data_IF_224827710487
#
_entry.id   IF_224827710487
#
_cell.length_a   1.000
_cell.length_b   1.000
_cell.length_c   1.000
_cell.angle_alpha   90.00
_cell.angle_beta   90.00
_cell.angle_gamma   90.00
#
_symmetry.space_group_name_H-M   'P 1'
#
loop_
_entity.id
_entity.type
_entity.pdbx_description
1 polymer ?
#
# COMPACT_ATOMS: atom_id res chain seq x y z
N UNK A 1 -50.23 59.35 52.92
CA UNK A 1 -50.17 58.11 52.29
C UNK A 1 -48.73 57.96 52.59
N UNK A 2 -48.63 55.91 53.37
CA UNK A 2 -47.83 55.18 53.78
C UNK A 2 -46.84 55.08 52.66
N UNK A 3 -45.81 55.54 53.19
CA UNK A 3 -44.31 55.28 52.67
C UNK A 3 -43.86 54.04 51.79
N UNK A 4 -44.34 52.93 52.95
CA UNK A 4 -44.01 51.27 52.88
C UNK A 4 -44.76 50.85 51.26
N UNK A 5 -45.85 51.05 51.40
CA UNK A 5 -46.83 51.07 50.14
C UNK A 5 -46.78 51.43 48.52
N UNK A 6 -45.71 52.03 49.01
CA UNK A 6 -45.21 52.53 47.39
C UNK A 6 -43.66 51.45 46.88
N UNK A 7 -43.15 51.38 48.40
CA UNK A 7 -42.13 50.51 48.03
C UNK A 7 -41.95 48.76 47.80
N UNK A 8 -43.64 48.27 48.67
CA UNK A 8 -43.80 47.04 48.11
C UNK A 8 -44.33 46.89 46.65
N UNK A 9 -44.95 47.85 45.88
CA UNK A 9 -45.29 48.15 44.57
C UNK A 9 -43.57 48.23 43.99
N UNK A 10 -42.98 48.98 44.09
CA UNK A 10 -41.42 48.62 43.55
C UNK A 10 -40.93 47.54 43.49
N UNK A 11 -40.90 47.01 45.04
CA UNK A 11 -40.32 45.69 45.08
C UNK A 11 -41.17 44.42 44.36
N UNK A 12 -42.28 44.48 44.17
CA UNK A 12 -42.94 43.70 43.16
C UNK A 12 -42.43 43.52 42.00
N UNK A 13 -42.91 44.86 41.06
CA UNK A 13 -42.20 45.24 39.87
C UNK A 13 -40.90 44.69 39.70
N UNK A 14 -39.46 45.40 40.70
CA UNK A 14 -38.45 44.73 40.31
C UNK A 14 -38.26 43.46 40.34
N UNK A 15 -38.64 42.35 41.32
CA UNK A 15 -38.65 40.90 41.73
C UNK A 15 -39.72 40.52 39.93
N UNK A 16 -40.83 41.12 39.86
CA UNK A 16 -41.27 40.46 38.54
C UNK A 16 -40.50 40.30 37.35
N UNK A 17 -39.34 41.38 37.21
CA UNK A 17 -38.54 41.80 36.27
C UNK A 17 -37.71 41.18 36.00
N UNK A 18 -36.79 40.80 37.14
CA UNK A 18 -35.95 39.89 37.81
C UNK A 18 -36.54 38.35 37.63
N UNK A 19 -37.76 38.07 37.71
CA UNK A 19 -38.35 36.76 37.91
C UNK A 19 -38.58 36.24 36.11
N UNK A 20 -38.97 37.52 35.29
CA UNK A 20 -39.13 37.42 34.02
C UNK A 20 -37.79 37.46 33.39
N UNK A 21 -36.50 38.17 34.15
CA UNK A 21 -34.82 37.65 33.87
C UNK A 21 -34.58 36.36 34.11
N UNK A 22 -34.80 35.36 34.74
CA UNK A 22 -35.01 33.73 34.55
C UNK A 22 -35.14 33.18 33.37
N UNK A 23 -35.88 33.17 32.55
CA UNK A 23 -36.19 32.50 31.11
C UNK A 23 -35.62 33.33 29.64
N UNK A 24 -35.01 34.62 30.33
CA UNK A 24 -33.96 34.75 28.71
C UNK A 24 -33.27 33.87 28.32
N UNK A 25 -32.72 33.09 28.39
CA UNK A 25 -32.44 32.10 27.48
C UNK A 25 -32.20 33.01 26.44
N UNK A 26 -31.29 33.78 26.62
CA UNK A 26 -30.86 35.14 25.06
C UNK A 26 -30.50 33.47 24.78
N UNK A 27 -31.24 33.43 23.77
CA UNK A 27 -31.14 32.70 22.25
C UNK A 27 -30.08 33.48 21.31
N UNK A 28 -29.23 34.06 21.75
CA UNK A 28 -28.32 34.81 20.87
C UNK A 28 -27.07 32.94 20.40
N UNK A 29 -27.36 32.18 19.36
CA UNK A 29 -27.19 31.27 18.59
C UNK A 29 -26.83 31.72 17.19
N UNK A 30 -25.65 32.07 16.56
CA UNK A 30 -24.84 32.69 15.70
C UNK A 30 -24.45 31.59 14.72
N UNK A 31 -25.33 30.71 14.40
CA UNK A 31 -24.61 29.38 13.07
C UNK A 31 -24.54 30.12 11.60
N UNK A 32 -23.03 29.98 11.43
CA UNK A 32 -22.37 30.52 10.18
C UNK A 32 -22.27 29.24 10.04
N UNK A 33 -22.84 29.05 8.45
CA UNK A 33 -22.80 27.40 7.93
C UNK A 33 -21.61 27.81 7.48
N UNK A 34 -20.42 26.96 8.02
CA UNK A 34 -19.07 26.90 7.02
C UNK A 34 -19.44 26.28 5.53
N UNK A 35 -18.50 27.14 4.52
CA UNK A 35 -19.00 26.69 3.58
C UNK A 35 -17.80 25.23 2.88
N UNK A 36 -18.64 23.69 3.65
CA UNK A 36 -18.14 23.03 3.78
C UNK A 36 -17.87 22.47 1.95
N UNK A 37 -16.73 21.81 2.42
CA UNK A 37 -16.11 21.09 0.46
C UNK A 37 -16.55 19.84 0.28
N UNK A 38 -17.03 18.98 -0.57
CA UNK A 38 -16.99 17.65 -1.42
C UNK A 38 -15.28 17.39 -0.33
N UNK A 39 -15.14 16.11 -0.02
CA UNK A 39 -13.86 15.83 -0.02
C UNK A 39 -13.87 14.11 -0.94
N UNK A 40 -12.57 14.42 -1.60
CA UNK A 40 -12.46 12.64 -2.86
C UNK A 40 -11.41 12.43 -1.86
N UNK A 41 -11.49 10.99 -1.85
CA UNK A 41 -10.70 10.04 -1.46
C UNK A 41 -9.47 10.25 -2.76
N UNK A 42 -8.54 9.35 -2.31
CA UNK A 42 -7.46 8.71 -2.96
C UNK A 42 -7.35 7.56 -3.58
N UNK A 43 -6.26 7.31 -4.49
CA UNK A 43 -6.34 5.78 -5.63
C UNK A 43 -4.51 4.94 -5.07
N UNK A 44 -4.64 4.27 -4.57
CA UNK A 44 -3.75 3.07 -5.31
C UNK A 44 -3.68 2.13 -5.73
N UNK A 45 -3.37 1.66 -7.01
CA UNK A 45 -3.52 0.72 -7.87
C UNK A 45 -1.89 -0.18 -8.40
N UNK A 46 -1.78 -1.42 -8.67
CA UNK A 46 -1.07 -1.39 -9.50
C UNK A 46 -1.32 -2.24 -10.76
N UNK A 47 -0.68 -2.24 -11.73
CA UNK A 47 -0.95 -2.90 -13.07
C UNK A 47 -0.33 -3.33 -13.63
N UNK A 48 -0.12 -4.68 -14.25
CA UNK A 48 0.82 -5.02 -15.28
C UNK A 48 0.84 -4.94 -16.31
N UNK A 49 1.96 -4.39 -17.37
CA UNK A 49 2.23 -3.86 -18.26
C UNK A 49 2.42 -4.90 -19.18
N UNK A 50 3.17 -5.95 -18.66
CA UNK A 50 3.56 -6.73 -19.53
C UNK A 50 3.79 -8.35 -19.07
N UNK A 51 3.97 -9.30 -19.64
CA UNK A 51 3.53 -10.62 -19.07
C UNK A 51 5.18 -11.05 -18.74
N UNK A 52 5.86 -10.16 -18.27
CA UNK A 52 7.43 -10.28 -17.93
C UNK A 52 8.45 -11.18 -18.56
N UNK A 53 9.51 -11.03 -18.61
CA UNK A 53 10.60 -12.23 -19.52
C UNK A 53 11.32 -12.53 -18.56
N UNK A 54 11.91 -13.73 -18.50
CA UNK A 54 13.25 -14.40 -17.98
C UNK A 54 14.64 -14.54 -18.80
N UNK A 55 15.62 -14.69 -17.76
CA UNK A 55 16.51 -14.46 -18.60
C UNK A 55 17.91 -15.24 -17.47
N UNK A 56 18.94 -15.61 -18.00
CA UNK A 56 19.56 -15.92 -17.26
C UNK A 56 20.97 -14.84 -16.63
N UNK A 57 21.18 -15.51 -15.54
CA UNK A 57 22.23 -14.25 -14.60
C UNK A 57 22.98 -15.34 -14.20
N UNK A 58 24.56 -14.64 -14.45
CA UNK A 58 25.37 -15.28 -14.15
C UNK A 58 26.23 -16.26 -15.33
N UNK A 59 27.20 -16.73 -15.40
CA UNK A 59 27.95 -18.01 -15.95
C UNK A 59 27.90 -17.59 -17.58
N UNK A 60 28.01 -18.96 -18.46
CA UNK A 60 28.77 -18.22 -19.70
C UNK A 60 27.39 -17.87 -20.03
N UNK A 61 25.50 -17.93 -20.04
CA UNK A 61 24.51 -17.67 -20.51
C UNK A 61 24.18 -16.04 -19.93
N UNK A 62 24.73 -15.65 -19.13
CA UNK A 62 24.24 -14.45 -18.38
C UNK A 62 24.05 -13.29 -19.55
N UNK A 63 22.50 -12.69 -19.22
CA UNK A 63 21.77 -12.00 -19.86
C UNK A 63 21.03 -12.75 -21.29
N UNK A 64 20.99 -14.14 -21.33
CA UNK A 64 20.87 -15.11 -22.49
C UNK A 64 18.88 -15.26 -22.03
N UNK A 65 18.18 -15.20 -22.86
CA UNK A 65 16.88 -15.00 -22.53
C UNK A 65 16.73 -17.11 -21.88
N UNK A 66 16.01 -16.93 -20.68
CA UNK A 66 15.55 -18.86 -20.26
C UNK A 66 13.80 -19.09 -20.60
N UNK A 67 13.82 -20.62 -20.70
CA UNK A 67 12.56 -20.57 -21.23
C UNK A 67 12.22 -21.88 -20.22
N UNK A 68 11.68 -21.50 -18.90
CA UNK A 68 11.17 -22.30 -18.05
C UNK A 68 11.06 -23.91 -18.51
N UNK A 69 10.20 -24.04 -19.88
CA UNK A 69 9.42 -24.82 -20.18
C UNK A 69 10.68 -26.37 -21.18
N UNK A 70 11.40 -25.65 -21.51
CA UNK A 70 12.93 -25.92 -22.24
C UNK A 70 14.40 -26.04 -21.46
N UNK A 71 14.48 -25.10 -21.25
CA UNK A 71 16.05 -25.04 -20.49
C UNK A 71 15.48 -26.06 -19.23
N UNK A 72 16.75 -26.47 -18.44
CA UNK A 72 17.15 -27.16 -17.72
C UNK A 72 17.97 -26.32 -16.77
N UNK A 73 17.70 -26.12 -15.11
CA UNK A 73 18.95 -25.42 -14.09
C UNK A 73 19.19 -26.56 -14.05
N UNK A 74 20.80 -26.32 -13.57
CA UNK A 74 21.62 -27.27 -12.40
C UNK A 74 21.86 -26.62 -11.17
N UNK A 75 22.34 -27.07 -10.36
CA UNK A 75 22.59 -26.21 -8.95
C UNK A 75 23.87 -25.48 -9.31
N UNK A 76 23.71 -23.67 -8.67
CA UNK A 76 24.26 -23.44 -8.62
C UNK A 76 23.71 -22.33 -9.74
N UNK A 77 22.66 -22.77 -10.75
CA UNK A 77 22.52 -21.55 -11.79
C UNK A 77 21.62 -20.51 -11.43
N UNK A 78 21.29 -18.87 -11.79
CA UNK A 78 20.59 -18.20 -11.20
C UNK A 78 19.79 -18.04 -12.01
N UNK A 79 18.20 -17.30 -12.24
CA UNK A 79 17.83 -17.17 -13.44
C UNK A 79 16.33 -16.32 -13.15
N UNK A 80 16.44 -14.83 -13.25
CA UNK A 80 16.01 -13.37 -13.35
C UNK A 80 14.24 -13.40 -13.98
N UNK A 81 13.50 -13.35 -13.65
CA UNK A 81 11.87 -12.68 -13.95
C UNK A 81 11.84 -11.34 -13.54
N UNK A 82 11.75 -10.62 -14.89
CA UNK A 82 11.54 -9.14 -14.87
C UNK A 82 10.38 -8.84 -15.54
N UNK A 83 9.04 -8.19 -14.49
CA UNK A 83 8.07 -7.41 -15.41
C UNK A 83 7.91 -6.24 -14.77
N UNK A 84 7.32 -5.94 -15.60
CA UNK A 84 7.08 -3.91 -15.65
C UNK A 84 5.07 -3.75 -15.20
N UNK A 85 5.29 -2.72 -14.19
CA UNK A 85 3.87 -2.63 -13.29
C UNK A 85 3.60 -1.26 -13.20
N UNK A 86 2.40 -0.84 -13.71
CA UNK A 86 2.40 0.56 -14.24
C UNK A 86 1.51 1.41 -12.45
N UNK A 87 1.81 2.14 -11.69
CA UNK A 87 1.51 2.64 -10.57
C UNK A 87 0.20 3.92 -10.91
N UNK A 88 -1.05 3.40 -10.23
CA UNK A 88 -1.86 4.17 -9.75
C UNK A 88 -1.35 5.03 -8.16
N UNK A 89 -1.04 6.61 -8.11
CA UNK A 89 -0.76 6.78 -6.59
C UNK A 89 -1.63 7.79 -6.42
N UNK A 90 -2.56 8.27 -5.96
CA UNK A 90 -3.21 9.57 -6.00
C UNK A 90 -3.66 9.78 -3.94
N UNK A 91 -3.48 11.09 -3.94
CA UNK A 91 -3.51 11.15 -2.68
C UNK A 91 -2.59 12.57 -2.30
N UNK A 92 -2.82 13.24 -1.30
CA UNK A 92 -1.64 13.87 -0.46
C UNK A 92 -0.40 13.69 0.12
N UNK A 93 -1.17 12.87 1.15
CA UNK A 93 -0.09 12.42 1.60
C UNK A 93 0.33 10.82 1.46
N UNK A 94 -0.01 10.41 0.44
CA UNK A 94 -0.14 8.93 0.20
C UNK A 94 1.59 8.65 0.18
N UNK A 95 1.91 7.42 1.02
CA UNK A 95 3.21 6.57 1.05
C UNK A 95 3.03 4.86 0.78
N UNK A 96 3.24 4.63 -0.16
CA UNK A 96 3.49 3.08 0.14
C UNK A 96 4.42 2.47 -0.24
N UNK A 97 4.40 0.94 -0.21
CA UNK A 97 5.38 0.46 -0.22
C UNK A 97 5.83 -0.90 -1.39
N UNK A 98 6.06 -0.86 -2.53
CA UNK A 98 6.11 -2.29 -4.02
C UNK A 98 6.95 -2.94 -3.20
N UNK A 99 6.71 -4.38 -2.76
CA UNK A 99 7.94 -5.05 -2.54
C UNK A 99 7.38 -6.47 -3.26
N UNK A 100 8.65 -6.81 -4.29
CA UNK A 100 8.47 -8.27 -4.91
C UNK A 100 8.73 -9.60 -3.84
N UNK A 101 7.40 -10.28 -4.04
CA UNK A 101 7.09 -11.26 -3.24
C UNK A 101 7.14 -12.59 -3.82
N UNK A 102 7.98 -13.25 -3.35
CA UNK A 102 8.85 -14.72 -3.75
C UNK A 102 7.60 -15.99 -3.21
N UNK A 103 6.54 -16.46 -3.93
CA UNK A 103 5.44 -16.63 -2.73
C UNK A 103 5.28 -17.82 -3.83
N UNK A 104 5.44 -18.35 -5.27
CA UNK A 104 4.72 -19.51 -5.87
C UNK A 104 5.91 -19.88 -6.81
N UNK A 105 6.69 -20.22 -6.23
CA UNK A 105 7.86 -21.50 -6.43
C UNK A 105 6.80 -23.02 -6.11
N UNK A 106 6.65 -23.37 -6.59
CA UNK A 106 5.91 -24.71 -6.50
C UNK A 106 6.50 -26.40 -6.91
N UNK A 107 6.24 -27.69 -6.85
CA UNK A 107 6.62 -28.51 -7.31
C UNK A 107 7.82 -29.19 -6.84
N UNK A 108 8.39 -30.26 -6.84
CA UNK A 108 9.36 -31.03 -5.81
C UNK A 108 10.56 -30.16 -6.11
N UNK A 109 10.71 -29.67 -6.93
CA UNK A 109 12.08 -29.36 -7.08
C UNK A 109 11.85 -27.55 -6.49
N UNK A 110 11.28 -27.11 -5.91
CA UNK A 110 10.53 -25.97 -5.45
C UNK A 110 11.95 -25.97 -3.90
N UNK A 111 11.56 -26.56 -3.24
CA UNK A 111 12.52 -27.01 -1.74
C UNK A 111 13.76 -26.63 -1.98
N UNK A 112 14.57 -26.55 -3.47
CA UNK A 112 16.14 -26.14 -3.71
C UNK A 112 16.18 -24.97 -4.29
N UNK A 113 15.01 -24.05 -4.57
CA UNK A 113 14.73 -22.61 -5.72
C UNK A 113 14.40 -22.01 -4.35
N UNK A 114 16.02 -20.84 -4.04
CA UNK A 114 15.93 -19.95 -3.40
C UNK A 114 15.55 -18.90 -3.92
N UNK A 115 14.36 -18.41 -4.08
CA UNK A 115 13.79 -17.29 -4.44
C UNK A 115 13.73 -16.20 -3.91
N UNK A 116 14.71 -15.00 -4.52
CA UNK A 116 15.05 -13.63 -3.73
C UNK A 116 14.90 -12.34 -4.53
N UNK A 117 14.26 -11.26 -4.13
CA UNK A 117 14.33 -9.89 -4.59
C UNK A 117 15.34 -9.62 -5.25
N UNK A 118 15.55 -9.34 -6.89
CA UNK A 118 16.34 -8.91 -7.43
C UNK A 118 17.03 -7.48 -7.15
N UNK A 119 18.59 -7.33 -6.36
CA UNK A 119 18.92 -6.07 -6.00
C UNK A 119 19.08 -6.05 -4.31
N UNK A 120 18.11 -6.66 -4.09
CA UNK A 120 18.28 -7.07 -2.53
C UNK A 120 17.73 -5.86 -1.59
N UNK A 121 17.12 -4.86 -2.05
CA UNK A 121 16.66 -3.74 -1.75
C UNK A 121 15.19 -3.69 -0.64
N UNK A 122 15.41 -3.13 0.00
CA UNK A 122 13.22 -2.86 0.79
C UNK A 122 12.79 -3.05 0.34
N UNK A 123 11.77 -2.91 -0.01
CA UNK A 123 10.82 -2.74 -1.15
C UNK A 123 10.63 -1.04 -1.90
N UNK A 124 10.11 -0.95 -3.09
CA UNK A 124 10.63 0.47 -3.66
C UNK A 124 9.19 1.36 -3.12
N UNK A 125 9.71 2.35 -2.28
CA UNK A 125 8.99 3.14 -1.88
C UNK A 125 8.36 4.06 -3.05
N UNK A 126 6.82 4.30 -2.82
CA UNK A 126 5.69 4.61 -3.47
C UNK A 126 5.23 6.05 -3.34
N UNK A 127 5.22 7.32 -4.26
CA UNK A 127 4.83 8.33 -3.59
C UNK A 127 3.66 8.85 -5.09
N UNK A 128 2.90 9.89 -4.25
CA UNK A 128 2.37 10.54 -5.32
C UNK A 128 2.81 10.79 -6.79
N UNK A 129 4.28 11.94 -6.85
CA UNK A 129 5.14 11.75 -7.85
C UNK A 129 5.60 10.40 -9.21
N UNK A 130 5.37 9.30 -8.27
CA UNK A 130 5.11 8.09 -8.84
C UNK A 130 4.05 8.15 -9.51
N UNK A 131 2.54 8.79 -9.30
CA UNK A 131 1.66 8.09 -10.39
C UNK A 131 1.79 8.14 -11.82
N UNK A 132 1.01 7.07 -12.56
CA UNK A 132 0.94 7.09 -13.66
C UNK A 132 2.24 6.27 -14.06
N UNK A 133 3.47 6.01 -13.63
CA UNK A 133 4.80 5.80 -13.76
C UNK A 133 4.70 4.45 -13.81
N UNK A 134 5.65 3.81 -14.48
CA UNK A 134 6.13 2.61 -14.64
C UNK A 134 7.36 2.13 -13.98
N UNK A 135 7.14 1.00 -12.95
CA UNK A 135 8.31 0.07 -12.16
C UNK A 135 8.43 -0.90 -13.11
N UNK A 136 10.10 -1.55 -13.19
CA UNK A 136 10.45 -2.29 -13.50
C UNK A 136 10.64 -3.10 -12.23
N UNK A 137 10.13 -4.51 -11.57
CA UNK A 137 10.20 -5.08 -10.44
C UNK A 137 10.53 -6.54 -10.85
N UNK A 138 12.07 -6.70 -10.23
CA UNK A 138 12.70 -8.32 -10.32
C UNK A 138 12.64 -9.43 -9.20
N UNK A 139 12.75 -10.43 -9.68
CA UNK A 139 13.11 -11.44 -9.12
C UNK A 139 13.89 -12.48 -9.33
N UNK A 140 14.82 -12.92 -8.84
CA UNK A 140 16.35 -13.94 -8.91
C UNK A 140 15.92 -14.91 -7.96
N UNK A 141 16.00 -16.50 -9.07
CA UNK A 141 15.50 -17.97 -8.56
C UNK A 141 17.08 -18.37 -8.88
N UNK A 142 17.66 -18.94 -6.70
CA UNK A 142 19.13 -19.43 -7.35
C UNK A 142 18.42 -20.81 -7.37
N UNK A 143 19.02 -21.71 -8.01
CA UNK A 143 19.27 -23.70 -7.62
C UNK A 143 20.36 -23.33 -6.75
N UNK A 144 19.73 -23.62 -5.72
CA UNK A 144 20.58 -24.28 -4.36
C UNK A 144 22.25 -24.89 -5.01
N UNK A 145 23.53 -24.49 -4.84
CA UNK A 145 24.58 -24.67 -5.22
C UNK A 145 25.37 -26.29 -4.34
N UNK A 146 24.84 -26.43 -3.42
CA UNK A 146 24.60 -27.28 -2.03
C UNK A 146 23.92 -28.69 -2.41
N UNK A 147 22.87 -28.60 -3.45
CA UNK A 147 22.05 -29.83 -3.70
C UNK A 147 23.05 -31.22 -4.13
N UNK A 148 23.25 -32.07 -3.38
CA UNK A 148 23.86 -33.26 -3.64
C UNK A 148 23.29 -34.05 -4.20
N UNK A 149 23.77 -36.02 -3.73
CA UNK A 149 23.34 -37.01 -4.17
C UNK A 149 21.97 -37.23 -5.56
N UNK A 150 21.89 -36.13 -6.42
CA UNK A 150 20.91 -35.90 -7.54
C UNK A 150 19.97 -35.61 -6.69
N UNK A 151 19.90 -34.67 -5.81
CA UNK A 151 18.17 -34.51 -5.08
C UNK A 151 17.63 -33.33 -5.81
N UNK A 152 18.65 -33.11 -7.56
CA UNK A 152 17.25 -32.10 -8.01
C UNK A 152 17.06 -32.60 -9.09
N UNK A 153 18.02 -33.91 -9.58
CA UNK A 153 17.85 -34.30 -10.65
C UNK A 153 16.40 -34.84 -11.29
N UNK A 154 16.12 -34.51 -12.36
CA UNK A 154 14.82 -34.76 -12.99
C UNK A 154 13.13 -34.57 -12.23
N UNK A 155 13.47 -33.23 -11.41
CA UNK A 155 12.35 -32.93 -10.21
C UNK A 155 12.64 -31.60 -11.32
N UNK A 156 10.75 -31.36 -11.12
CA UNK A 156 10.42 -29.98 -12.03
C UNK A 156 10.09 -29.22 -11.28
N UNK A 157 9.95 -27.65 -10.98
CA UNK A 157 9.35 -26.72 -10.42
C UNK A 157 8.43 -26.16 -11.49
N UNK A 158 7.24 -25.37 -11.07
CA UNK A 158 6.03 -24.55 -11.82
C UNK A 158 6.68 -23.20 -11.13
N UNK A 159 7.57 -21.82 -12.02
CA UNK A 159 7.77 -20.96 -11.38
C UNK A 159 6.87 -19.86 -11.80
N UNK A 160 5.69 -19.90 -12.05
CA UNK A 160 4.52 -19.31 -12.40
C UNK A 160 4.15 -17.88 -11.65
N UNK A 161 4.44 -18.30 -10.11
CA UNK A 161 4.06 -17.45 -8.76
C UNK A 161 4.63 -16.53 -8.35
N UNK A 162 5.41 -15.67 -9.25
CA UNK A 162 6.29 -14.52 -9.12
C UNK A 162 5.25 -13.42 -8.67
N UNK A 163 4.87 -12.74 -7.83
CA UNK A 163 4.15 -11.90 -7.14
C UNK A 163 4.52 -10.53 -6.79
N UNK A 164 3.68 -9.61 -6.75
CA UNK A 164 4.17 -8.12 -6.22
C UNK A 164 3.04 -7.31 -5.45
N UNK A 165 3.57 -7.40 -4.25
CA UNK A 165 2.37 -6.22 -3.33
C UNK A 165 2.98 -4.98 -3.23
N UNK A 166 1.55 -4.52 -3.51
CA UNK A 166 1.39 -2.93 -3.24
C UNK A 166 0.69 -2.52 -1.70
N UNK A 167 1.32 -2.23 -0.60
CA UNK A 167 0.88 -2.02 0.26
C UNK A 167 1.25 -0.10 0.82
N UNK A 168 -0.45 0.25 1.45
CA UNK A 168 -0.26 1.73 2.13
C UNK A 168 0.51 1.28 3.64
N UNK A 169 1.33 2.83 3.40
CA UNK A 169 1.96 2.85 5.25
C UNK A 169 0.76 3.90 5.69
#
# INVERSE_FOLDING_TARGET
MNKVTKGALAAAAGAAILAGGAGTMAAWNSNVNTNGGTVTAGQLNLTAVDTGTWTWVGGTKDGDTFNPGTDRLVPGDTVRYTASYKITAVGTNLTATLTPSVGGVSGDLAQYLDPTTAGGGPGITVTPADNNTTKKVSTDITFRADTSNKDGQDKTADLSGATVTLQQN
#
